data_IF_541725263605
#
_entry.id   IF_541725263605
#
_cell.length_a   1.000
_cell.length_b   1.000
_cell.length_c   1.000
_cell.angle_alpha   90.00
_cell.angle_beta   90.00
_cell.angle_gamma   90.00
#
_symmetry.space_group_name_H-M   'P 1'
#
loop_
_entity.id
_entity.type
_entity.pdbx_description
1 polymer ?
#
# COMPACT_ATOMS: atom_id res chain seq x y z
N UNK A 1 6.03 16.33 10.09
CA UNK A 1 5.50 14.75 9.63
C UNK A 1 7.05 13.62 9.12
N UNK A 2 6.60 12.49 9.86
CA UNK A 2 7.56 11.07 9.46
C UNK A 2 7.13 11.01 8.19
N UNK A 3 8.22 10.54 7.26
CA UNK A 3 7.76 10.25 5.67
C UNK A 3 7.20 8.85 5.95
N UNK A 4 6.19 8.90 5.15
CA UNK A 4 5.46 7.27 5.34
C UNK A 4 6.02 5.95 4.82
N UNK A 5 7.14 6.63 3.86
CA UNK A 5 8.15 5.49 2.97
C UNK A 5 8.72 5.10 4.02
N UNK A 6 9.58 5.55 4.86
CA UNK A 6 9.80 5.48 6.44
C UNK A 6 9.25 4.41 7.25
N UNK A 7 8.10 4.47 7.30
CA UNK A 7 7.36 3.81 8.63
C UNK A 7 7.70 2.57 8.66
N UNK A 8 8.08 1.48 9.75
CA UNK A 8 8.09 0.46 10.12
C UNK A 8 7.00 -0.29 10.82
N UNK A 9 5.88 0.59 10.74
CA UNK A 9 4.77 0.33 11.44
C UNK A 9 4.00 -0.97 10.79
N UNK A 10 3.67 -2.13 11.41
CA UNK A 10 3.72 -3.29 10.90
C UNK A 10 1.83 -3.49 10.23
N UNK A 11 1.53 -3.69 8.79
CA UNK A 11 0.29 -3.95 8.48
C UNK A 11 -0.05 -5.26 9.31
N UNK A 12 -1.90 -5.42 9.26
CA UNK A 12 -2.60 -6.45 9.71
C UNK A 12 -2.01 -7.71 8.96
N UNK A 13 -1.91 -7.64 7.75
CA UNK A 13 -1.57 -8.80 6.97
C UNK A 13 0.21 -9.07 6.37
N UNK A 14 0.80 -9.74 5.65
CA UNK A 14 1.63 -9.24 4.67
C UNK A 14 1.14 -9.79 3.49
N UNK A 15 1.44 -8.97 2.31
CA UNK A 15 0.77 -9.30 0.71
C UNK A 15 1.95 -10.10 0.13
N UNK A 16 1.85 -10.74 -0.54
CA UNK A 16 2.61 -11.67 -1.45
C UNK A 16 2.41 -11.05 -2.88
N UNK A 17 2.74 -9.81 -3.47
CA UNK A 17 2.32 -9.39 -4.66
C UNK A 17 3.34 -10.15 -5.86
N UNK A 18 2.94 -10.69 -6.79
CA UNK A 18 3.35 -10.76 -8.49
C UNK A 18 3.39 -9.69 -9.19
N UNK A 19 4.66 -9.01 -9.65
CA UNK A 19 4.84 -7.85 -10.10
C UNK A 19 6.13 -8.70 -11.37
N UNK A 20 5.68 -8.24 -12.69
CA UNK A 20 6.58 -8.71 -13.57
C UNK A 20 7.53 -9.62 -13.55
N UNK A 21 6.82 -11.39 -12.94
CA UNK A 21 7.43 -12.05 -12.49
C UNK A 21 8.11 -12.64 -11.16
N UNK A 22 8.39 -11.11 -10.60
CA UNK A 22 9.04 -11.45 -9.25
C UNK A 22 8.16 -11.52 -7.95
N UNK A 23 8.65 -11.45 -7.04
CA UNK A 23 7.53 -11.94 -5.78
C UNK A 23 8.21 -10.90 -4.82
N UNK A 24 6.84 -9.98 -4.67
CA UNK A 24 7.39 -8.69 -3.96
C UNK A 24 6.18 -8.83 -2.26
N UNK A 25 7.03 -8.86 -1.43
CA UNK A 25 6.54 -8.92 0.11
C UNK A 25 5.65 -7.80 0.61
N UNK A 26 4.98 -7.26 1.32
CA UNK A 26 4.89 -5.97 1.72
C UNK A 26 4.24 -6.43 2.81
N UNK A 27 4.81 -6.34 4.28
CA UNK A 27 4.32 -6.79 5.49
C UNK A 27 3.88 -4.59 6.41
N UNK A 28 4.78 -3.92 5.69
CA UNK A 28 4.44 -2.61 6.45
C UNK A 28 3.99 -1.44 5.57
N UNK A 29 3.78 -0.36 6.60
CA UNK A 29 3.01 0.86 6.07
C UNK A 29 4.68 1.86 4.74
N UNK A 30 5.71 1.90 5.02
CA UNK A 30 6.67 2.19 4.51
C UNK A 30 6.93 1.54 3.36
N UNK A 31 6.95 -0.11 3.35
CA UNK A 31 6.91 -1.00 1.98
C UNK A 31 6.43 -0.89 1.32
N UNK A 32 4.41 -0.11 2.00
CA UNK A 32 3.40 -0.47 0.88
C UNK A 32 2.77 0.68 0.36
N UNK A 33 3.73 1.68 0.80
CA UNK A 33 3.60 3.32 0.59
C UNK A 33 5.17 3.50 -0.82
N UNK A 34 5.82 2.78 -0.47
CA UNK A 34 6.84 2.87 -1.79
C UNK A 34 6.15 1.93 -3.31
N UNK A 35 5.75 1.15 -2.59
CA UNK A 35 5.29 0.10 -3.91
C UNK A 35 4.36 0.72 -4.56
N UNK A 36 2.97 1.47 -4.24
CA UNK A 36 1.99 1.96 -4.75
C UNK A 36 3.09 3.38 -5.12
N UNK A 37 3.63 4.24 -4.70
CA UNK A 37 4.15 5.63 -5.12
C UNK A 37 5.43 5.53 -6.22
N UNK A 38 6.26 4.45 -6.10
CA UNK A 38 7.11 3.97 -7.00
C UNK A 38 6.48 3.13 -8.41
N UNK A 39 5.75 2.68 -8.69
CA UNK A 39 4.96 2.72 -9.77
C UNK A 39 4.19 3.90 -10.48
N UNK A 40 4.44 4.14 -11.53
CA UNK A 40 4.03 4.91 -12.50
C UNK A 40 2.95 5.16 -12.08
N UNK A 41 2.20 6.65 -12.05
CA UNK A 41 0.87 7.09 -11.96
C UNK A 41 -0.11 6.41 -13.09
N UNK A 42 0.84 6.00 -13.82
CA UNK A 42 0.08 5.43 -15.33
C UNK A 42 -0.58 4.09 -15.19
N UNK A 43 0.07 3.53 -14.16
CA UNK A 43 0.05 2.42 -14.03
C UNK A 43 -1.34 2.18 -12.72
N UNK A 44 -1.58 2.93 -12.14
CA UNK A 44 -2.84 3.53 -11.42
C UNK A 44 -3.59 4.16 -11.96
N UNK A 45 -3.95 4.64 -13.52
CA UNK A 45 -4.86 5.28 -14.06
C UNK A 45 -6.17 4.51 -13.61
N UNK A 46 -6.21 3.34 -13.68
CA UNK A 46 -7.15 2.39 -14.00
C UNK A 46 -7.84 2.35 -12.58
N UNK A 47 -7.24 2.22 -11.51
CA UNK A 47 -7.57 2.64 -10.02
C UNK A 47 -7.34 3.28 -8.92
N UNK A 48 -7.69 4.70 -9.80
CA UNK A 48 -6.97 6.30 -9.06
C UNK A 48 -7.76 6.98 -8.11
N UNK A 49 -8.94 6.26 -7.65
CA UNK A 49 -9.71 6.49 -6.57
C UNK A 49 -9.52 5.15 -5.45
N UNK A 50 -8.68 4.02 -5.55
CA UNK A 50 -8.37 2.92 -4.80
C UNK A 50 -7.07 3.17 -4.05
N UNK A 51 -6.37 3.88 -5.55
CA UNK A 51 -4.52 4.23 -5.34
C UNK A 51 -4.77 5.15 -4.23
N UNK A 52 -5.61 6.56 -4.48
CA UNK A 52 -5.81 7.75 -3.87
C UNK A 52 -6.20 7.58 -2.20
N UNK A 53 -6.72 6.30 -2.22
CA UNK A 53 -7.80 5.79 -0.79
C UNK A 53 -6.42 4.78 -0.39
N UNK A 54 -5.60 4.25 -0.80
CA UNK A 54 -4.60 3.15 -0.26
C UNK A 54 -3.75 4.39 0.46
N UNK A 55 -3.20 5.28 -0.52
CA UNK A 55 -2.36 6.19 -0.15
C UNK A 55 -2.45 7.02 0.88
N UNK A 56 -3.19 7.82 1.12
CA UNK A 56 -4.10 8.59 2.08
C UNK A 56 -4.47 7.74 3.40
N UNK A 57 -4.99 6.44 3.73
CA UNK A 57 -4.94 6.06 4.74
C UNK A 57 -3.71 4.99 5.24
N UNK A 58 -2.75 4.77 4.35
CA UNK A 58 -1.05 4.84 4.61
C UNK A 58 -0.14 5.80 5.59
N UNK A 59 -0.46 7.08 5.25
CA UNK A 59 -0.09 8.36 5.64
C UNK A 59 -1.18 8.61 6.92
N UNK A 60 -1.84 8.17 7.17
CA UNK A 60 -2.41 8.42 8.57
C UNK A 60 -2.05 7.11 9.49
N UNK A 61 -2.01 6.08 8.94
CA UNK A 61 -1.31 5.27 9.39
C UNK A 61 -0.10 5.16 9.58
N UNK A 62 0.94 6.12 8.98
CA UNK A 62 2.34 6.21 9.36
C UNK A 62 2.65 7.20 10.69
N UNK A 63 0.72 7.95 10.97
CA UNK A 63 1.43 8.83 11.32
C UNK A 63 0.56 8.65 13.13
N UNK A 64 -0.36 7.29 12.73
CA UNK A 64 -1.02 6.69 14.05
C UNK A 64 -0.89 5.51 13.82
N UNK A 65 -0.49 4.44 14.43
CA UNK A 65 -0.33 2.72 14.02
C UNK A 65 -1.63 2.23 14.77
N UNK A 66 -2.83 2.61 15.21
CA UNK A 66 -4.41 2.10 15.35
C UNK A 66 -5.10 2.23 14.17
N UNK A 67 -4.76 2.87 13.02
CA UNK A 67 -5.15 2.74 11.54
C UNK A 67 -4.38 1.99 11.23
N UNK A 68 -3.72 1.01 11.20
CA UNK A 68 -3.28 0.16 10.23
C UNK A 68 -4.30 -1.20 10.20
N UNK A 69 -5.44 -1.44 10.24
CA UNK A 69 -6.51 -1.90 9.60
C UNK A 69 -7.19 -1.28 8.57
N UNK A 70 -7.16 -0.17 8.83
CA UNK A 70 -7.60 0.64 7.23
C UNK A 70 -7.22 0.36 6.19
N UNK A 71 -6.04 0.93 7.08
CA UNK A 71 -4.73 0.86 5.44
C UNK A 71 -4.39 -0.30 5.08
N UNK A 72 -4.77 -1.76 5.75
CA UNK A 72 -4.59 -3.00 5.25
C UNK A 72 -5.51 -3.35 4.42
N UNK A 73 -7.03 -2.66 4.70
CA UNK A 73 -7.78 -3.11 3.77
C UNK A 73 -8.27 -2.25 2.53
N UNK A 74 -7.52 -0.85 2.58
CA UNK A 74 -7.54 0.24 1.56
C UNK A 74 -6.17 -0.89 0.28
N UNK A 75 -5.62 -1.10 1.72
CA UNK A 75 -4.67 -2.31 0.18
C UNK A 75 -4.80 -3.22 -0.60
N UNK A 76 -5.51 -3.88 0.33
CA UNK A 76 -6.49 -5.65 0.02
C UNK A 76 -7.49 -4.96 -0.99
N UNK A 77 -7.92 -4.22 -1.36
CA UNK A 77 -8.44 -3.68 -1.96
C UNK A 77 -8.37 -2.75 -3.29
N UNK A 78 -7.27 -2.38 -3.00
CA UNK A 78 -6.26 -1.93 -4.43
C UNK A 78 -5.84 -2.91 -5.29
N UNK A 79 -4.87 -4.13 -4.27
CA UNK A 79 -4.57 -5.02 -4.99
C UNK A 79 -5.41 -6.12 -6.13
N UNK A 80 -6.46 -6.18 -5.29
CA UNK A 80 -7.41 -7.29 -5.56
C UNK A 80 -7.56 -6.65 -6.89
N UNK A 81 -8.04 -5.25 -7.29
CA UNK A 81 -9.16 -5.29 -8.24
C UNK A 81 -7.66 -4.79 -9.36
N UNK A 82 -6.42 -4.92 -8.81
CA UNK A 82 -5.69 -4.17 -9.81
C UNK A 82 -4.67 -5.77 -10.13
N UNK A 83 -5.41 -7.19 -9.89
CA UNK A 83 -4.76 -8.32 -10.25
C UNK A 83 -3.53 -9.23 -9.69
N UNK A 84 -3.20 -8.33 -8.10
CA UNK A 84 -1.53 -8.28 -8.09
C UNK A 84 -1.82 -9.53 -6.93
N UNK A 85 -2.72 -10.08 -6.17
CA UNK A 85 -3.07 -11.07 -5.06
C UNK A 85 -3.90 -12.30 -6.07
#
# INVERSE_FOLDING_TARGET
MSEPSNSHTPLKATFKVKLNGETVYIGTVGQAYRFITNLSSVEWMEFRSLHGDAVSSLQSAAENAMLTVQATDALRALFVRARLL
#
